data_IF_469988530471
#
_entry.id   IF_469988530471
#
_cell.length_a   1.000
_cell.length_b   1.000
_cell.length_c   1.000
_cell.angle_alpha   90.00
_cell.angle_beta   90.00
_cell.angle_gamma   90.00
#
_symmetry.space_group_name_H-M   'P 1'
#
loop_
_entity.id
_entity.type
_entity.pdbx_description
1 polymer ?
#
# COMPACT_ATOMS: atom_id res chain seq x y z
N UNK A 1 42.08 -26.88 -39.04
CA UNK A 1 40.80 -26.11 -38.91
C UNK A 1 40.57 -25.85 -37.67
N UNK A 2 39.72 -24.60 -37.46
CA UNK A 2 38.78 -24.43 -36.27
C UNK A 2 38.11 -25.04 -35.25
N UNK A 3 37.58 -24.39 -34.66
CA UNK A 3 36.68 -25.14 -33.91
C UNK A 3 36.59 -25.86 -32.63
N UNK A 4 36.27 -25.82 -31.13
CA UNK A 4 35.34 -24.42 -31.12
C UNK A 4 35.68 -23.63 -29.15
N UNK A 5 35.44 -22.49 -28.83
CA UNK A 5 35.34 -22.02 -27.31
C UNK A 5 34.31 -22.77 -27.27
N UNK A 6 34.17 -23.21 -26.15
CA UNK A 6 32.80 -23.67 -25.06
C UNK A 6 32.59 -22.50 -24.79
N UNK A 7 31.82 -21.73 -24.78
CA UNK A 7 31.68 -20.05 -23.96
C UNK A 7 31.08 -21.01 -22.80
N UNK A 8 31.50 -20.90 -21.77
CA UNK A 8 31.18 -21.19 -20.34
C UNK A 8 29.72 -19.98 -19.66
N UNK A 9 28.67 -20.63 -19.74
CA UNK A 9 27.30 -19.37 -19.51
C UNK A 9 27.38 -18.98 -17.99
N UNK A 10 27.83 -17.68 -18.02
CA UNK A 10 27.51 -17.83 -16.21
C UNK A 10 25.99 -18.16 -16.39
N UNK A 11 25.38 -18.89 -15.76
CA UNK A 11 24.01 -19.18 -15.12
C UNK A 11 24.10 -17.89 -13.45
N UNK A 12 23.57 -16.74 -13.90
CA UNK A 12 23.69 -16.02 -12.47
C UNK A 12 22.27 -16.63 -12.16
N UNK A 13 22.43 -16.95 -10.80
CA UNK A 13 22.04 -17.32 -9.37
C UNK A 13 20.87 -16.43 -9.37
N UNK A 14 19.76 -16.66 -10.58
CA UNK A 14 19.27 -15.66 -9.75
C UNK A 14 18.24 -15.96 -8.06
N UNK A 15 18.74 -15.34 -7.54
CA UNK A 15 18.01 -15.51 -6.57
C UNK A 15 16.85 -14.32 -6.56
N UNK A 16 16.16 -15.24 -6.64
CA UNK A 16 14.72 -14.15 -6.45
C UNK A 16 14.36 -14.90 -4.78
N UNK A 17 14.94 -14.55 -3.85
CA UNK A 17 14.41 -14.23 -2.42
C UNK A 17 12.61 -14.10 -3.03
N UNK A 18 12.14 -15.38 -2.75
CA UNK A 18 10.92 -15.76 -3.13
C UNK A 18 10.56 -14.43 -1.94
N UNK A 19 10.18 -13.25 -1.84
CA UNK A 19 9.58 -12.86 -1.08
C UNK A 19 8.01 -13.54 -0.50
N UNK A 20 8.23 -14.02 0.77
CA UNK A 20 6.48 -14.57 0.85
C UNK A 20 5.97 -13.85 0.58
N UNK A 21 4.86 -13.82 -0.49
CA UNK A 21 3.39 -13.46 -0.27
C UNK A 21 2.92 -13.58 0.99
N UNK A 22 2.63 -12.45 1.69
CA UNK A 22 1.80 -12.42 2.76
C UNK A 22 0.29 -12.64 2.57
N UNK A 23 0.44 -14.10 2.55
CA UNK A 23 -1.18 -14.60 2.39
C UNK A 23 -2.14 -14.89 3.65
N UNK A 24 -2.44 -13.44 3.90
CA UNK A 24 -3.71 -13.14 4.91
C UNK A 24 -3.85 -11.38 5.52
N UNK A 25 -2.54 -10.95 4.90
CA UNK A 25 -2.22 -9.69 5.51
C UNK A 25 -2.80 -8.69 4.37
N UNK A 26 -3.38 -7.86 5.04
CA UNK A 26 -4.71 -6.90 3.82
C UNK A 26 -4.74 -5.45 4.66
N UNK A 27 -5.11 -4.28 3.81
CA UNK A 27 -5.46 -3.28 4.24
C UNK A 27 -7.61 -2.94 3.79
N UNK A 28 -8.17 -2.43 5.30
CA UNK A 28 -9.40 -2.25 5.00
C UNK A 28 -9.45 -0.66 4.89
N UNK A 29 -9.89 -0.42 3.42
CA UNK A 29 -9.51 0.69 3.31
C UNK A 29 -11.29 2.01 3.30
N UNK A 30 -11.04 2.92 3.40
CA UNK A 30 -11.78 4.06 3.47
C UNK A 30 -11.39 5.19 2.61
N UNK A 31 -12.03 5.43 1.52
CA UNK A 31 -11.56 6.90 0.95
C UNK A 31 -12.72 7.98 0.68
N UNK A 32 -12.30 9.08 1.26
CA UNK A 32 -13.63 10.29 1.09
C UNK A 32 -13.07 11.33 0.02
N UNK A 33 -13.82 12.00 -0.49
CA UNK A 33 -13.23 13.27 -1.39
C UNK A 33 -14.53 14.00 -1.17
N UNK A 34 -14.08 15.14 -0.86
CA UNK A 34 -15.14 16.02 -0.34
C UNK A 34 -15.65 17.37 -1.54
N UNK A 35 -16.69 17.80 -2.21
CA UNK A 35 -17.13 18.37 -2.54
C UNK A 35 -16.37 19.98 -2.76
N UNK A 36 -16.06 20.30 -1.10
CA UNK A 36 -15.34 21.55 -0.66
C UNK A 36 -13.63 20.89 -1.12
N UNK A 37 -12.64 21.68 -2.09
CA UNK A 37 -11.44 21.11 -2.07
C UNK A 37 -10.55 21.90 -1.13
N UNK A 38 -11.29 22.35 0.08
CA UNK A 38 -10.59 22.62 1.20
C UNK A 38 -10.17 21.38 1.88
N UNK A 39 -11.09 21.02 2.06
CA UNK A 39 -11.17 19.61 2.85
C UNK A 39 -10.23 18.21 2.28
N UNK A 40 -9.91 18.82 0.85
CA UNK A 40 -9.05 17.50 0.16
C UNK A 40 -9.39 16.41 -0.14
N UNK A 41 -8.63 14.76 -0.27
CA UNK A 41 -9.00 13.74 -0.17
C UNK A 41 -8.65 13.10 0.82
N UNK A 42 -9.56 12.22 1.26
CA UNK A 42 -8.46 11.51 2.95
C UNK A 42 -8.63 9.78 2.48
N UNK A 43 -7.52 9.03 2.68
CA UNK A 43 -7.50 8.06 2.76
C UNK A 43 -7.43 7.49 4.24
N UNK A 44 -8.10 6.41 4.80
CA UNK A 44 -7.87 5.85 6.29
C UNK A 44 -7.75 4.43 5.83
N UNK A 45 -7.00 3.81 5.84
CA UNK A 45 -6.69 2.49 5.53
C UNK A 45 -6.39 1.60 6.98
N UNK A 46 -6.97 0.36 7.68
CA UNK A 46 -6.94 -0.38 9.05
C UNK A 46 -5.59 -1.65 8.15
N UNK A 47 -4.86 -1.97 8.75
CA UNK A 47 -3.97 -2.70 8.75
C UNK A 47 -4.48 -3.98 9.29
N UNK A 48 -4.40 -4.86 8.54
CA UNK A 48 -4.24 -6.47 9.32
C UNK A 48 -3.07 -7.53 8.84
N UNK A 49 -3.00 -8.03 9.70
CA UNK A 49 -1.92 -9.52 9.55
C UNK A 49 -2.31 -10.33 10.40
N UNK A 50 -2.24 -11.05 9.72
CA UNK A 50 -2.22 -12.84 10.53
C UNK A 50 -1.22 -13.47 11.38
N UNK A 51 -0.02 -12.52 11.03
CA UNK A 51 1.49 -13.06 11.42
C UNK A 51 1.23 -11.92 12.84
N UNK A 52 0.41 -10.88 13.17
CA UNK A 52 0.52 -10.48 14.34
C UNK A 52 -1.05 -9.71 14.71
N UNK A 53 -1.80 -11.01 15.07
CA UNK A 53 -2.98 -10.56 15.33
C UNK A 53 -2.73 -9.21 16.87
N UNK A 54 -1.39 -9.31 17.78
CA UNK A 54 -1.70 -8.58 18.79
C UNK A 54 -1.35 -6.70 18.46
N UNK A 55 -1.60 -6.11 17.36
CA UNK A 55 -1.85 -5.34 17.06
C UNK A 55 -0.09 -4.14 17.08
N UNK A 56 0.28 -3.47 16.13
CA UNK A 56 1.32 -3.33 15.90
C UNK A 56 1.81 -1.97 16.63
N UNK A 57 3.07 -1.47 16.38
CA UNK A 57 3.69 -0.01 17.59
C UNK A 57 2.79 1.30 16.99
N UNK A 58 1.67 0.92 15.28
CA UNK A 58 1.24 1.91 14.77
C UNK A 58 -0.42 1.05 15.51
N UNK A 59 -1.04 1.80 15.77
CA UNK A 59 -2.51 1.49 16.11
C UNK A 59 -3.00 1.36 14.72
N UNK A 60 -3.47 0.07 13.79
CA UNK A 60 -3.55 -0.45 12.56
C UNK A 60 -3.93 0.05 12.09
N UNK A 61 -4.75 1.48 12.63
CA UNK A 61 -5.02 2.35 11.30
C UNK A 61 -4.42 3.81 11.08
N UNK A 62 -3.64 3.81 10.11
CA UNK A 62 -3.62 5.69 9.86
C UNK A 62 -4.64 6.08 9.19
N UNK A 63 -4.41 7.59 8.93
CA UNK A 63 -5.04 8.23 7.95
C UNK A 63 -4.01 9.52 7.13
N UNK A 64 -4.48 9.16 5.94
CA UNK A 64 -3.33 9.85 5.12
C UNK A 64 -4.19 11.01 4.32
N UNK A 65 -3.84 12.55 4.87
CA UNK A 65 -4.63 13.52 3.62
C UNK A 65 -3.77 13.18 2.25
N UNK A 66 -4.35 13.40 1.06
CA UNK A 66 -3.86 13.86 -0.06
C UNK A 66 -4.24 14.95 -0.68
N UNK A 67 -3.82 16.00 -0.99
CA UNK A 67 -4.10 16.95 -1.81
C UNK A 67 -3.59 17.23 -3.53
N UNK A 68 -4.45 17.54 -3.85
CA UNK A 68 -3.83 17.49 -5.38
C UNK A 68 -3.50 18.94 -5.64
N UNK A 69 -3.21 19.77 -4.64
CA UNK A 69 -2.12 21.16 -4.40
C UNK A 69 -0.80 21.08 -4.29
N UNK A 70 0.17 21.61 -4.41
CA UNK A 70 1.29 21.52 -4.45
C UNK A 70 2.09 21.17 -2.27
N UNK A 71 1.09 21.26 -1.73
CA UNK A 71 1.19 20.84 -0.35
C UNK A 71 1.40 19.04 -0.18
N UNK A 72 2.48 18.44 0.37
CA UNK A 72 3.17 17.59 0.43
C UNK A 72 1.54 16.47 0.89
N UNK A 73 1.55 15.66 0.28
CA UNK A 73 0.72 14.22 1.11
C UNK A 73 1.76 14.21 2.47
N UNK A 74 0.47 14.25 3.38
CA UNK A 74 0.78 13.91 4.74
C UNK A 74 0.15 12.52 5.69
N UNK A 75 0.48 11.72 6.09
CA UNK A 75 0.02 11.04 7.04
C UNK A 75 0.24 10.75 8.54
N UNK A 76 -0.62 10.18 8.98
CA UNK A 76 -0.67 10.72 11.09
C UNK A 76 0.54 9.85 11.65
N UNK A 77 0.86 8.63 10.69
CA UNK A 77 2.05 7.93 11.26
C UNK A 77 3.06 7.72 10.14
N UNK A 78 4.16 7.81 10.63
CA UNK A 78 5.75 7.76 10.42
C UNK A 78 5.95 6.03 9.48
N UNK A 79 6.75 6.53 8.21
CA UNK A 79 6.41 4.64 7.79
C UNK A 79 5.25 4.44 7.07
N UNK A 80 4.18 4.87 7.05
CA UNK A 80 3.38 4.63 6.03
C UNK A 80 3.04 5.69 4.79
N UNK A 81 2.84 5.19 3.53
CA UNK A 81 2.45 6.11 2.76
C UNK A 81 1.11 5.59 2.07
N UNK A 82 0.47 6.58 1.35
CA UNK A 82 -0.77 6.51 0.54
C UNK A 82 -1.00 7.71 -0.72
N UNK A 83 -0.35 6.90 -1.97
CA UNK A 83 -1.05 7.16 -3.08
C UNK A 83 -2.33 6.98 -3.77
N UNK A 84 -2.76 8.09 -4.48
CA UNK A 84 -4.23 7.90 -4.78
C UNK A 84 -4.39 8.73 -6.05
N UNK A 85 -4.41 8.16 -7.46
CA UNK A 85 -4.78 8.76 -8.79
C UNK A 85 -6.03 8.84 -9.28
N UNK A 86 -7.23 8.68 -7.92
CA UNK A 86 -8.74 8.90 -8.43
C UNK A 86 -9.13 7.23 -8.91
N UNK A 87 -8.52 7.08 -8.62
CA UNK A 87 -9.14 5.17 -9.71
C UNK A 87 -8.55 4.02 -8.40
N UNK A 88 -7.13 4.42 -8.33
CA UNK A 88 -5.85 3.42 -7.65
C UNK A 88 -5.46 3.78 -6.92
N UNK A 89 -5.55 2.93 -5.36
CA UNK A 89 -4.64 3.26 -4.38
C UNK A 89 -3.57 2.61 -4.01
N UNK A 90 -2.76 2.84 -3.89
CA UNK A 90 -1.10 2.20 -3.48
C UNK A 90 -0.86 2.93 -1.88
N UNK A 91 -0.76 2.02 -1.02
CA UNK A 91 -0.37 1.73 0.16
C UNK A 91 0.97 1.23 -0.04
N UNK A 92 2.02 1.89 1.24
CA UNK A 92 2.93 0.83 1.91
C UNK A 92 3.31 0.99 3.27
N UNK A 93 3.34 0.66 4.32
CA UNK A 93 3.88 0.44 5.32
C UNK A 93 4.88 -0.18 6.35
N UNK A 94 5.66 0.16 7.06
CA UNK A 94 6.70 -0.40 7.54
C UNK A 94 5.41 -1.40 8.97
N UNK A 95 6.40 -2.49 8.53
CA UNK A 95 5.49 -3.11 9.55
C UNK A 95 7.17 -4.22 10.80
N UNK A 96 6.76 -3.43 11.95
CA UNK A 96 7.73 -4.29 13.08
C UNK A 96 8.07 -5.78 13.86
N UNK A 97 6.70 -5.73 13.96
CA UNK A 97 6.19 -7.25 14.24
C UNK A 97 5.71 -8.04 13.32
N UNK A 98 5.64 -9.44 13.03
CA UNK A 98 6.64 -10.23 13.79
C UNK A 98 8.46 -10.15 13.47
N UNK A 99 8.29 -10.08 11.99
CA UNK A 99 9.34 -9.60 11.51
C UNK A 99 9.47 -8.13 10.60
N UNK A 100 10.32 -7.26 10.86
CA UNK A 100 10.54 -5.75 10.33
C UNK A 100 10.66 -6.26 8.59
N UNK A 101 9.63 -5.43 7.90
CA UNK A 101 9.35 -5.36 6.25
C UNK A 101 8.69 -3.93 6.38
N UNK A 102 9.30 -3.45 4.92
CA UNK A 102 8.04 -2.90 4.43
C UNK A 102 7.10 -3.36 3.46
N UNK A 103 5.69 -3.58 3.77
CA UNK A 103 4.87 -4.17 3.07
C UNK A 103 4.20 -3.01 2.09
N UNK A 104 3.76 -3.45 0.82
CA UNK A 104 3.24 -2.65 -0.26
C UNK A 104 2.43 -3.45 -0.91
N UNK A 105 0.95 -2.77 -1.62
CA UNK A 105 -0.18 -3.18 -2.22
C UNK A 105 -0.79 -2.31 -2.85
N UNK A 106 -1.86 -2.41 -3.98
CA UNK A 106 -2.69 -1.64 -4.80
C UNK A 106 -3.81 -2.30 -5.02
N UNK A 107 -4.85 -1.43 -4.96
CA UNK A 107 -6.08 -1.67 -5.45
C UNK A 107 -6.59 -0.76 -5.64
N UNK A 108 -7.93 -0.70 -6.87
CA UNK A 108 -8.89 -0.22 -7.74
C UNK A 108 -10.00 0.37 -6.31
N UNK A 109 -10.49 1.12 -6.10
CA UNK A 109 -11.63 1.78 -5.16
C UNK A 109 -12.62 2.20 -5.91
N UNK A 110 -13.73 1.70 -6.09
CA UNK A 110 -14.91 2.55 -6.81
C UNK A 110 -15.53 3.82 -5.46
N UNK A 111 -15.27 5.44 -5.88
CA UNK A 111 -16.14 6.11 -5.37
C UNK A 111 -17.68 6.10 -5.79
N UNK A 112 -18.14 6.73 -4.97
CA UNK A 112 -20.03 6.69 -4.72
C UNK A 112 -20.24 7.87 -4.19
N UNK A 113 -21.24 8.47 -5.12
CA UNK A 113 -21.05 9.88 -4.27
C UNK A 113 -22.29 10.13 -3.86
N UNK A 114 -22.18 11.05 -2.59
CA UNK A 114 -23.33 11.32 -1.66
C UNK A 114 -23.87 12.59 -1.47
N UNK A 115 -25.33 13.09 -1.93
CA UNK A 115 -25.75 14.03 -1.91
C UNK A 115 -26.06 14.82 -0.57
N UNK A 116 -26.13 14.03 0.23
CA UNK A 116 -26.23 14.66 1.49
C UNK A 116 -25.17 14.91 1.85
N UNK A 117 -24.08 14.27 1.97
CA UNK A 117 -22.61 14.54 2.81
C UNK A 117 -21.89 15.40 1.42
N UNK A 118 -22.39 15.43 0.22
CA UNK A 118 -21.85 16.73 -0.76
C UNK A 118 -20.10 15.85 -0.53
N UNK A 119 -20.31 14.14 -0.72
CA UNK A 119 -18.83 13.79 -0.73
C UNK A 119 -18.90 12.41 -1.47
N UNK A 120 -18.08 11.97 -2.06
CA UNK A 120 -17.70 10.97 -2.75
C UNK A 120 -16.96 9.59 -1.64
N UNK A 121 -17.87 8.59 -1.54
CA UNK A 121 -17.02 7.40 -0.40
C UNK A 121 -16.63 6.32 -1.34
N UNK A 122 -15.32 5.97 -1.18
CA UNK A 122 -14.59 4.17 -1.58
C UNK A 122 -14.58 3.51 -0.23
N UNK A 123 -14.88 2.44 -0.48
CA UNK A 123 -14.32 1.11 0.64
C UNK A 123 -13.90 0.00 -0.34
N UNK A 124 -13.06 -0.56 0.62
CA UNK A 124 -12.62 -2.01 -0.17
C UNK A 124 -11.68 -2.73 0.83
N UNK A 125 -10.74 -4.09 0.10
CA UNK A 125 -9.92 -4.02 0.93
C UNK A 125 -8.51 -4.24 -0.03
N UNK A 126 -7.53 -3.77 0.23
CA UNK A 126 -6.64 -3.90 -0.43
C UNK A 126 -4.98 -5.31 0.18
N UNK A 127 -5.07 -5.78 -0.18
CA UNK A 127 -3.95 -7.27 -0.36
C UNK A 127 -2.85 -6.79 -0.38
N UNK A 128 -1.62 -7.45 0.36
CA UNK A 128 -0.36 -7.07 0.74
C UNK A 128 0.16 -7.81 -1.02
N UNK A 129 0.95 -7.24 -1.89
CA UNK A 129 1.20 -7.92 -2.97
C UNK A 129 2.77 -8.33 -2.23
N UNK A 130 3.54 -7.21 -2.16
CA UNK A 130 4.80 -7.56 -1.88
C UNK A 130 5.46 -6.75 -0.04
N UNK A 131 6.63 -7.41 0.27
CA UNK A 131 6.99 -7.03 1.20
C UNK A 131 8.43 -7.07 1.04
N UNK A 132 9.17 -6.09 1.93
CA UNK A 132 10.84 -5.78 1.82
C UNK A 132 11.61 -6.16 3.22
N UNK A 133 12.13 -6.91 3.15
CA UNK A 133 12.67 -6.54 4.67
C UNK A 133 13.98 -5.80 4.41
#
# INVERSE_FOLDING_TARGET
MRFSAAILALAASASAVAVPRAQGDSWSVVISKYDDPSLGTSVTAHFHSEANPDKSRFDNRFTCNIDDKPTPNWCDHNGVSADWDGKTLKLSQQVEKPNPATVFGEGEIVLKYSEYNKASYGYGTIEVQKAIA
#
